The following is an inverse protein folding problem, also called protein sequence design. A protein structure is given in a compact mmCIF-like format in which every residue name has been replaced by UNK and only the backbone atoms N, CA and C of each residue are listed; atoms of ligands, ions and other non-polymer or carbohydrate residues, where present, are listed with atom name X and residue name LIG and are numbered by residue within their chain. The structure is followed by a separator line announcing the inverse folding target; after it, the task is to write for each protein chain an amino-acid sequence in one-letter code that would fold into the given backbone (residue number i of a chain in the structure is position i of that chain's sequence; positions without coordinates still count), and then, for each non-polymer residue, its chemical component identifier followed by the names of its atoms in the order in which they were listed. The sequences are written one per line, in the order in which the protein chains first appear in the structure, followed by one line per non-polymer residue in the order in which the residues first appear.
data_IF_965887306636
#
_entry.id   IF_965887306636
#
_cell.length_a   1.000
_cell.length_b   1.000
_cell.length_c   1.000
_cell.angle_alpha   90.00
_cell.angle_beta   90.00
_cell.angle_gamma   90.00
#
_symmetry.space_group_name_H-M   'P 1'
#
loop_
_entity.id
_entity.type
_entity.pdbx_description
1 polymer ?
#
# COMPACT_ATOMS: atom_id res chain seq x y z
N UNK A 1 53.18 -5.54 -20.38
CA UNK A 1 52.22 -4.79 -19.90
C UNK A 1 51.26 -4.99 -19.78
N UNK A 2 50.65 -5.66 -18.50
CA UNK A 2 49.06 -6.30 -18.14
C UNK A 2 47.98 -5.25 -17.73
N UNK A 3 47.24 -4.91 -18.72
CA UNK A 3 46.46 -3.66 -18.29
C UNK A 3 45.29 -4.34 -16.96
N UNK A 4 45.60 -2.39 -16.54
CA UNK A 4 44.34 -2.89 -15.11
C UNK A 4 43.06 -3.32 -15.48
N UNK A 5 42.46 -4.35 -14.59
CA UNK A 5 40.78 -4.93 -14.60
C UNK A 5 40.24 -3.76 -13.59
N UNK A 6 40.12 -2.68 -14.81
CA UNK A 6 39.26 -1.49 -13.85
C UNK A 6 37.50 -1.95 -13.38
N UNK A 7 36.93 -3.04 -14.00
CA UNK A 7 35.82 -3.84 -13.55
C UNK A 7 35.77 -4.26 -12.32
N UNK A 8 36.58 -4.09 -11.16
CA UNK A 8 36.34 -4.59 -10.00
C UNK A 8 35.85 -3.36 -9.29
N UNK A 9 36.66 -2.13 -9.51
CA UNK A 9 36.45 -0.96 -8.80
C UNK A 9 34.81 -0.64 -9.40
N UNK A 10 34.36 -0.64 -10.06
CA UNK A 10 32.82 -0.71 -10.41
C UNK A 10 31.81 -1.72 -9.33
N UNK A 11 32.32 -2.61 -9.27
CA UNK A 11 31.41 -4.13 -8.77
C UNK A 11 31.80 -3.35 -7.43
N UNK A 12 33.38 -3.10 -6.80
CA UNK A 12 33.10 -2.90 -5.18
C UNK A 12 32.42 -1.68 -4.62
N UNK A 13 31.82 -0.68 -5.71
CA UNK A 13 31.18 0.35 -5.70
C UNK A 13 29.71 0.18 -5.77
N UNK A 14 29.43 -0.49 -6.41
CA UNK A 14 27.86 -1.35 -6.54
C UNK A 14 27.07 -2.51 -5.23
N UNK A 15 28.64 -3.26 -4.72
CA UNK A 15 28.33 -4.27 -3.70
C UNK A 15 28.22 -3.78 -2.12
N UNK A 16 29.03 -2.62 -2.01
CA UNK A 16 29.49 -2.26 -1.01
C UNK A 16 28.55 -0.59 -0.39
N UNK A 17 27.36 -0.26 -1.07
CA UNK A 17 26.65 0.45 -0.73
C UNK A 17 25.33 0.00 -0.33
N UNK A 18 25.13 -0.77 0.79
CA UNK A 18 24.21 -0.96 1.56
C UNK A 18 23.26 -0.04 0.84
N UNK A 19 22.06 -0.48 0.11
CA UNK A 19 20.84 0.49 -0.16
C UNK A 19 20.62 1.03 1.20
N UNK A 20 20.26 2.19 1.39
CA UNK A 20 19.83 3.37 2.75
C UNK A 20 18.39 2.55 2.74
N UNK A 21 17.90 2.02 3.31
CA UNK A 21 16.77 1.86 3.59
C UNK A 21 15.99 2.94 3.92
N UNK A 22 14.94 3.39 3.08
CA UNK A 22 13.90 4.39 3.20
C UNK A 22 13.43 4.49 4.83
N UNK A 23 13.18 5.83 5.40
CA UNK A 23 12.59 5.59 6.56
C UNK A 23 11.37 5.21 6.56
N UNK A 24 10.52 4.83 5.41
CA UNK A 24 9.26 4.53 5.13
C UNK A 24 9.25 3.15 5.18
N UNK A 25 10.45 2.36 4.00
CA UNK A 25 10.65 1.19 4.21
C UNK A 25 11.26 0.37 5.47
N UNK A 26 11.96 0.98 6.59
CA UNK A 26 12.43 0.76 7.42
C UNK A 26 11.44 0.22 7.95
N UNK A 27 10.70 1.78 8.33
CA UNK A 27 9.60 1.41 9.43
C UNK A 27 8.37 0.11 8.92
N UNK A 28 7.85 0.06 7.49
CA UNK A 28 7.52 -1.13 7.13
C UNK A 28 7.93 -2.27 7.98
N UNK A 29 9.53 -2.16 7.87
CA UNK A 29 10.32 -3.74 8.48
C UNK A 29 9.80 -4.01 9.94
N UNK A 30 10.16 -2.96 10.69
CA UNK A 30 9.79 -2.63 11.70
C UNK A 30 8.85 -3.49 12.71
N UNK A 31 7.61 -2.59 11.59
CA UNK A 31 5.95 -3.08 11.99
C UNK A 31 5.93 -4.63 11.43
N UNK A 32 6.43 -5.02 10.38
CA UNK A 32 6.11 -6.72 10.32
C UNK A 32 7.18 -7.47 11.76
N UNK A 33 8.06 -6.79 12.02
CA UNK A 33 8.83 -7.85 12.47
C UNK A 33 8.07 -7.97 14.60
N UNK A 34 7.90 -6.80 14.55
CA UNK A 34 6.96 -6.44 15.80
C UNK A 34 5.86 -7.37 15.83
N UNK A 35 4.80 -7.59 14.75
CA UNK A 35 3.34 -8.11 14.82
C UNK A 35 4.17 -9.69 14.85
N UNK A 36 5.43 -10.15 14.46
CA UNK A 36 5.85 -11.37 14.43
C UNK A 36 5.71 -11.82 16.18
N UNK A 37 7.24 -10.67 16.51
CA UNK A 37 7.41 -10.84 18.16
C UNK A 37 6.01 -10.66 19.10
N UNK A 38 5.29 -10.14 19.01
CA UNK A 38 4.07 -9.85 19.60
C UNK A 38 3.19 -11.04 19.47
N UNK A 39 3.40 -11.54 18.41
CA UNK A 39 2.26 -12.95 18.19
C UNK A 39 0.81 -12.20 17.79
N UNK A 40 0.77 -10.98 17.07
CA UNK A 40 -0.42 -10.36 17.18
C UNK A 40 -1.05 -10.09 15.57
N UNK A 41 0.12 -11.11 15.07
CA UNK A 41 -0.64 -11.14 13.44
C UNK A 41 -1.77 -11.52 12.76
N UNK A 42 -2.03 -12.65 13.81
CA UNK A 42 -3.64 -13.82 13.63
C UNK A 42 -4.55 -12.50 14.23
N UNK A 43 -4.17 -11.94 15.05
CA UNK A 43 -5.47 -11.01 15.64
C UNK A 43 -6.18 -9.76 14.94
N UNK A 44 -4.77 -8.84 14.47
CA UNK A 44 -4.76 -7.95 13.06
C UNK A 44 -5.40 -8.66 11.62
N UNK A 45 -5.10 -9.97 11.56
CA UNK A 45 -5.69 -10.26 10.17
C UNK A 45 -7.02 -10.58 10.43
N UNK A 46 -7.90 -11.25 11.68
CA UNK A 46 -9.14 -11.30 12.17
C UNK A 46 -10.00 -9.95 12.10
N UNK A 47 -8.92 -8.98 12.81
CA UNK A 47 -9.66 -7.83 12.55
C UNK A 47 -9.60 -7.10 12.01
N UNK A 48 -9.02 -7.41 10.47
CA UNK A 48 -9.03 -6.43 8.94
C UNK A 48 -9.57 -7.57 8.10
N UNK A 49 -10.12 -8.88 8.73
CA UNK A 49 -10.83 -9.23 8.13
C UNK A 49 -12.79 -9.41 7.79
N UNK A 50 -12.55 -8.43 8.82
CA UNK A 50 -13.80 -8.49 9.66
C UNK A 50 -14.74 -7.28 8.72
N UNK A 51 -16.09 -6.97 8.73
CA UNK A 51 -16.87 -6.01 7.80
C UNK A 51 -16.49 -4.61 8.30
N UNK A 52 -15.99 -4.41 9.47
CA UNK A 52 -15.45 -3.20 10.44
C UNK A 52 -14.27 -2.74 10.00
N UNK A 53 -13.48 -2.74 9.03
CA UNK A 53 -12.27 -2.32 8.78
C UNK A 53 -12.31 -0.64 8.08
N UNK A 54 -10.91 -0.26 8.29
CA UNK A 54 -10.93 0.74 7.65
C UNK A 54 -11.48 1.06 6.50
N UNK A 55 -10.66 0.45 5.47
CA UNK A 55 -11.10 0.30 4.34
C UNK A 55 -12.25 0.04 4.07
N UNK A 56 -12.89 -1.09 4.44
CA UNK A 56 -14.41 -1.51 3.79
C UNK A 56 -15.42 -0.47 4.48
N UNK A 57 -15.14 0.37 5.48
CA UNK A 57 -15.70 1.45 5.66
C UNK A 57 -16.00 2.88 4.74
N UNK A 58 -14.42 2.93 4.31
CA UNK A 58 -14.56 3.66 3.35
C UNK A 58 -14.80 3.16 1.77
N UNK A 59 -14.82 1.72 1.56
CA UNK A 59 -15.62 1.59 0.37
C UNK A 59 -16.60 1.05 0.34
N UNK A 60 -17.59 1.05 1.26
CA UNK A 60 -18.89 1.48 1.64
C UNK A 60 -19.06 2.44 1.46
N UNK A 61 -18.69 3.52 1.72
CA UNK A 61 -19.09 5.59 1.85
C UNK A 61 -18.79 5.60 0.63
N UNK A 62 -17.85 4.79 -0.38
CA UNK A 62 -17.99 5.27 -1.98
C UNK A 62 -18.69 4.61 -2.63
N UNK A 63 -18.76 2.88 -2.40
CA UNK A 63 -20.38 2.66 -3.12
C UNK A 63 -21.45 3.66 -2.75
N UNK A 64 -21.89 3.65 -1.37
CA UNK A 64 -23.20 4.76 -1.12
C UNK A 64 -23.01 6.02 -1.81
N UNK A 65 -21.90 6.91 -1.78
CA UNK A 65 -21.79 8.04 -2.59
C UNK A 65 -22.05 8.10 -4.07
N UNK A 66 -21.47 6.96 -5.27
CA UNK A 66 -21.57 6.48 -6.22
C UNK A 66 -23.01 6.12 -6.76
N UNK A 67 -24.01 5.49 -5.84
CA UNK A 67 -25.56 5.41 -5.91
C UNK A 67 -26.34 6.40 -5.89
N UNK A 68 -26.08 7.18 -4.86
CA UNK A 68 -26.83 8.06 -4.55
C UNK A 68 -26.98 9.63 -5.52
N UNK A 69 -25.30 9.37 -6.23
CA UNK A 69 -25.08 9.98 -7.55
C UNK A 69 -25.79 9.58 -8.59
N UNK A 70 -25.60 8.45 -8.98
CA UNK A 70 -26.84 7.79 -9.98
C UNK A 70 -27.89 7.90 -10.03
N UNK A 71 -29.11 8.16 -8.63
CA UNK A 71 -29.94 8.16 -8.81
C UNK A 71 -30.40 9.41 -8.86
N UNK A 72 -29.60 10.86 -8.23
CA UNK A 72 -29.89 11.89 -8.87
C UNK A 72 -29.74 12.64 -10.13
N UNK A 73 -28.56 11.73 -10.73
CA UNK A 73 -28.63 11.62 -11.79
C UNK A 73 -29.87 11.43 -13.18
N UNK A 74 -30.80 10.25 -12.78
CA UNK A 74 -31.56 9.39 -13.21
C UNK A 74 -33.00 11.00 -13.39
N UNK A 75 -32.73 10.80 -12.19
CA UNK A 75 -34.22 12.15 -11.21
C UNK A 75 -33.66 13.29 -12.69
N UNK A 76 -33.02 13.58 -12.46
CA UNK A 76 -32.33 15.16 -13.15
C UNK A 76 -32.78 14.39 -14.99
N UNK A 77 -32.39 12.94 -15.33
CA UNK A 77 -32.82 12.93 -16.50
C UNK A 77 -34.02 12.78 -16.80
N UNK A 78 -34.72 11.97 -16.15
CA UNK A 78 -35.78 12.16 -16.01
C UNK A 78 -36.95 13.28 -16.20
N UNK A 79 -36.49 14.14 -15.22
CA UNK A 79 -37.32 15.94 -15.80
C UNK A 79 -36.88 16.35 -16.83
N UNK A 80 -36.07 15.77 -17.24
CA UNK A 80 -35.22 16.77 -18.68
C UNK A 80 -36.04 16.14 -20.06
N UNK A 81 -36.49 14.87 -19.91
CA UNK A 81 -37.44 14.50 -20.92
C UNK A 81 -38.82 15.52 -21.63
N UNK A 82 -38.66 15.44 -22.58
CA UNK A 82 -40.00 16.67 -22.85
C UNK A 82 -41.83 16.06 -22.74
#
# INVERSE_FOLDING_TARGET
VKRPSGMSSVLGKIGSKRQKMSTLEKSKLDWENFKEEEGIVEELAIHNRGKDGYIERKAFLERVDHRQFEIERDIRLSRMKP
#
